data_IF_528624448175
#
_entry.id   IF_528624448175
#
_cell.length_a   1.000
_cell.length_b   1.000
_cell.length_c   1.000
_cell.angle_alpha   90.00
_cell.angle_beta   90.00
_cell.angle_gamma   90.00
#
_symmetry.space_group_name_H-M   'P 1'
#
loop_
_entity.id
_entity.type
_entity.pdbx_description
1 polymer ?
#
# COMPACT_ATOMS: atom_id res chain seq x y z
N UNK A 1 -23.35 -3.26 5.63
CA UNK A 1 -22.07 -3.87 5.25
C UNK A 1 -20.87 -2.60 5.99
N UNK A 2 -21.34 -1.41 5.51
CA UNK A 2 -20.40 0.00 5.73
C UNK A 2 -20.33 -0.06 7.23
N UNK A 3 -21.42 0.20 7.44
CA UNK A 3 -21.72 0.51 9.19
C UNK A 3 -21.04 -0.20 9.99
N UNK A 4 -21.14 -1.73 9.60
CA UNK A 4 -20.27 -2.65 10.25
C UNK A 4 -18.86 -2.86 10.57
N UNK A 5 -18.31 -2.23 9.23
CA UNK A 5 -16.66 -1.65 8.94
C UNK A 5 -16.34 -0.97 10.09
N UNK A 6 -17.51 0.22 10.29
CA UNK A 6 -16.98 1.25 11.08
C UNK A 6 -16.84 0.88 12.90
N UNK A 7 -17.66 0.07 12.71
CA UNK A 7 -18.08 -0.66 14.31
C UNK A 7 -16.81 -1.48 14.47
N UNK A 8 -15.83 -2.13 13.32
CA UNK A 8 -14.75 -3.15 13.67
C UNK A 8 -13.89 -2.02 14.43
N UNK A 9 -13.67 -1.12 13.42
CA UNK A 9 -12.73 -0.38 13.24
C UNK A 9 -11.98 0.81 14.53
N UNK A 10 -13.83 0.83 15.00
CA UNK A 10 -13.88 1.45 16.08
C UNK A 10 -13.22 0.43 17.34
N UNK A 11 -13.51 -0.85 17.41
CA UNK A 11 -13.22 -1.91 18.17
C UNK A 11 -11.89 -1.93 18.59
N UNK A 12 -11.48 -2.37 16.82
CA UNK A 12 -9.78 -2.58 16.95
C UNK A 12 -8.72 -2.17 16.58
N UNK A 13 -9.20 -0.98 15.95
CA UNK A 13 -8.00 -0.46 15.80
C UNK A 13 -8.10 1.27 16.38
N UNK A 14 -9.26 1.77 16.93
CA UNK A 14 -9.88 2.96 18.04
C UNK A 14 -9.84 4.20 17.08
N UNK A 15 -10.54 4.00 15.90
CA UNK A 15 -10.96 4.87 15.66
C UNK A 15 -12.09 5.28 14.34
N UNK A 16 -12.84 5.93 13.87
CA UNK A 16 -13.80 5.68 13.14
C UNK A 16 -13.70 5.82 11.74
N UNK A 17 -14.36 4.91 10.56
CA UNK A 17 -14.23 5.33 9.21
C UNK A 17 -15.10 5.22 8.49
N UNK A 18 -15.41 6.91 7.63
CA UNK A 18 -16.75 7.46 7.05
C UNK A 18 -17.46 6.13 6.11
N UNK A 19 -18.36 6.19 5.54
CA UNK A 19 -18.80 5.21 4.56
C UNK A 19 -18.41 5.28 3.35
N UNK A 20 -18.02 6.57 3.45
CA UNK A 20 -17.66 7.00 1.51
C UNK A 20 -15.89 7.09 1.69
N UNK A 21 -15.15 6.46 2.82
CA UNK A 21 -14.16 5.69 2.94
C UNK A 21 -13.90 4.45 2.56
N UNK A 22 -15.12 3.87 2.62
CA UNK A 22 -15.08 2.27 2.59
C UNK A 22 -15.73 1.82 0.98
N UNK A 23 -14.67 1.55 0.23
CA UNK A 23 -15.39 0.76 -0.95
C UNK A 23 -15.19 -1.05 -0.49
N UNK A 24 -16.04 -2.01 -1.54
CA UNK A 24 -15.85 -3.26 -1.20
C UNK A 24 -15.21 -3.58 -3.01
N UNK A 25 -14.72 -4.90 -2.68
CA UNK A 25 -13.75 -5.30 -4.23
C UNK A 25 -13.88 -6.80 -3.84
N UNK A 26 -13.81 -7.52 -5.17
CA UNK A 26 -13.83 -8.95 -4.97
C UNK A 26 -12.72 -9.24 -4.48
N UNK A 27 -12.41 -9.61 -3.46
CA UNK A 27 -10.90 -9.84 -2.69
C UNK A 27 -9.77 -8.60 -2.55
N UNK A 28 -9.25 -9.10 -1.95
CA UNK A 28 -8.24 -8.14 -1.23
C UNK A 28 -6.81 -7.47 -2.39
N UNK A 29 -6.50 -8.62 -3.47
CA UNK A 29 -5.71 -8.64 -4.72
C UNK A 29 -6.48 -7.59 -5.75
N UNK A 30 -7.99 -7.52 -5.79
CA UNK A 30 -8.90 -6.52 -6.80
C UNK A 30 -8.56 -5.25 -5.96
N UNK A 31 -8.97 -5.40 -4.65
CA UNK A 31 -8.66 -4.08 -4.15
C UNK A 31 -7.74 -3.34 -4.51
N UNK A 32 -6.15 -3.91 -4.17
CA UNK A 32 -5.43 -3.16 -4.18
C UNK A 32 -4.63 -2.88 -5.80
N UNK A 33 -5.27 -3.71 -6.91
CA UNK A 33 -5.37 -3.44 -8.15
C UNK A 33 -6.06 -2.15 -8.58
N UNK A 34 -7.17 -2.17 -8.36
CA UNK A 34 -8.04 -0.83 -8.48
C UNK A 34 -7.70 0.03 -7.60
N UNK A 35 -6.93 0.04 -6.00
CA UNK A 35 -5.92 1.61 -5.79
C UNK A 35 -5.05 1.86 -6.51
N UNK A 36 -3.85 0.88 -6.71
CA UNK A 36 -2.59 1.26 -7.66
C UNK A 36 -3.42 2.28 -9.12
N UNK A 37 -3.82 1.78 -9.82
CA UNK A 37 -4.67 2.06 -11.24
C UNK A 37 -5.65 3.35 -10.62
N UNK A 38 -6.01 3.84 -9.66
CA UNK A 38 -6.48 5.23 -9.25
C UNK A 38 -5.57 6.20 -8.65
N UNK A 39 -4.48 5.79 -7.98
CA UNK A 39 -3.48 6.96 -7.13
C UNK A 39 -2.20 7.07 -8.45
N UNK A 40 -1.77 5.84 -9.13
CA UNK A 40 -0.77 5.81 -9.69
C UNK A 40 -0.21 6.72 -11.37
N UNK A 41 0.15 7.65 -11.31
CA UNK A 41 0.02 8.21 -12.78
C UNK A 41 1.21 7.20 -13.62
N UNK A 42 1.34 7.67 -14.61
CA UNK A 42 2.70 7.09 -15.37
C UNK A 42 3.97 8.21 -14.81
N UNK A 43 4.68 6.77 -14.91
CA UNK A 43 6.22 7.93 -14.24
C UNK A 43 6.22 8.19 -12.92
N UNK A 44 5.41 7.92 -12.22
CA UNK A 44 5.16 7.99 -10.57
C UNK A 44 5.81 6.70 -9.84
N UNK A 45 6.71 6.96 -9.07
CA UNK A 45 7.72 6.04 -8.53
C UNK A 45 6.48 5.71 -7.11
N UNK A 46 7.13 4.13 -6.93
CA UNK A 46 5.94 3.77 -5.73
C UNK A 46 7.64 2.94 -4.90
N UNK A 47 7.45 3.14 -3.67
CA UNK A 47 8.35 2.55 -2.84
C UNK A 47 8.25 1.28 -2.30
N UNK A 48 8.55 0.47 -2.71
CA UNK A 48 8.40 -1.06 -1.60
C UNK A 48 9.82 -1.51 -1.41
N UNK A 49 9.17 -2.38 0.21
CA UNK A 49 10.51 -2.93 0.99
C UNK A 49 10.58 -4.27 0.69
N UNK A 50 11.74 -4.79 0.37
CA UNK A 50 12.05 -6.50 0.22
C UNK A 50 12.42 -6.97 1.24
N UNK A 51 11.91 -8.13 1.74
CA UNK A 51 11.03 -8.80 0.90
C UNK A 51 9.86 -8.55 0.71
N UNK A 52 8.72 -8.60 -0.69
CA UNK A 52 7.26 -8.27 -0.55
C UNK A 52 6.19 -8.77 -1.30
N UNK A 53 4.87 -8.85 -0.73
CA UNK A 53 3.67 -9.70 -1.77
C UNK A 53 3.88 -9.75 -3.27
N UNK A 54 4.17 -10.22 -3.87
CA UNK A 54 4.70 -10.51 -5.09
C UNK A 54 4.03 -9.74 -6.10
N UNK A 55 2.83 -9.51 -6.13
CA UNK A 55 1.57 -8.66 -6.87
C UNK A 55 2.19 -7.12 -6.80
N UNK A 56 2.43 -6.93 -5.75
CA UNK A 56 3.04 -4.95 -5.60
C UNK A 56 3.41 -4.70 -6.61
N UNK A 57 4.89 -4.66 -7.31
CA UNK A 57 5.97 -4.20 -7.74
C UNK A 57 4.89 -4.75 -9.62
N UNK A 58 3.94 -5.67 -9.92
CA UNK A 58 3.82 -5.78 -11.11
C UNK A 58 2.61 -4.76 -10.87
N UNK A 59 1.35 -4.64 -9.67
CA UNK A 59 0.37 -3.71 -10.34
C UNK A 59 0.90 -2.38 -10.34
N UNK A 60 1.71 -2.03 -9.76
CA UNK A 60 2.82 -0.88 -10.11
C UNK A 60 3.38 0.37 -11.66
N UNK A 61 3.74 -1.55 -11.98
CA UNK A 61 4.12 -1.49 -13.61
C UNK A 61 3.01 -1.20 -14.35
N UNK A 62 1.36 -1.70 -14.24
CA UNK A 62 0.51 -2.15 -14.81
C UNK A 62 -0.17 -0.63 -14.67
N UNK A 63 -0.17 0.19 -14.04
CA UNK A 63 -0.42 1.54 -13.41
C UNK A 63 0.88 2.41 -14.13
N UNK A 64 1.57 2.21 -15.34
CA UNK A 64 2.19 2.80 -15.55
C UNK A 64 3.41 3.38 -14.69
N UNK A 65 3.71 2.93 -13.60
CA UNK A 65 4.64 3.37 -12.58
C UNK A 65 6.02 2.72 -12.33
N UNK A 66 6.71 3.54 -12.18
CA UNK A 66 7.94 2.78 -11.37
C UNK A 66 8.44 2.38 -9.89
N UNK A 67 8.38 0.93 -10.19
CA UNK A 67 8.65 0.22 -8.59
C UNK A 67 9.72 0.47 -8.07
N UNK A 68 10.06 1.20 -7.14
CA UNK A 68 11.68 1.56 -6.40
C UNK A 68 11.65 0.61 -5.02
N UNK A 69 12.62 -0.21 -5.18
CA UNK A 69 12.93 -1.22 -4.51
C UNK A 69 13.77 -0.97 -3.30
N UNK A 70 13.48 -0.48 -1.83
CA UNK A 70 14.52 -0.63 -0.67
C UNK A 70 14.69 -2.28 -0.15
N UNK A 71 16.03 -2.42 0.17
CA UNK A 71 15.86 -3.69 0.83
C UNK A 71 16.00 -3.83 2.40
N UNK A 72 14.72 -4.50 3.06
CA UNK A 72 14.90 -4.32 4.44
C UNK A 72 16.06 -5.43 4.85
N UNK A 73 16.25 -5.13 5.90
CA UNK A 73 17.43 -6.63 6.75
C UNK A 73 16.51 -7.44 7.70
N UNK A 74 17.21 -8.83 8.27
CA UNK A 74 16.88 -9.63 8.70
C UNK A 74 16.86 -9.19 9.97
N UNK A 75 18.36 -8.47 10.46
CA UNK A 75 18.78 -7.96 11.03
C UNK A 75 17.76 -7.32 12.45
N UNK A 76 17.02 -6.41 11.50
CA UNK A 76 16.25 -5.45 11.72
C UNK A 76 14.61 -5.81 11.66
N UNK A 77 14.41 -7.35 11.58
CA UNK A 77 13.63 -7.57 11.47
C UNK A 77 12.41 -7.35 10.30
N UNK A 78 12.94 -7.33 9.09
CA UNK A 78 12.49 -6.84 7.67
C UNK A 78 11.79 -5.49 8.17
N UNK A 79 12.18 -4.87 8.75
CA UNK A 79 11.48 -3.17 9.31
C UNK A 79 12.53 -2.13 8.24
N UNK A 80 11.74 -1.41 7.73
CA UNK A 80 12.17 -0.05 6.54
C UNK A 80 12.57 0.91 7.62
N UNK A 81 14.43 1.34 7.83
CA UNK A 81 13.92 2.36 8.86
C UNK A 81 13.30 3.99 7.91
N UNK A 82 13.56 4.98 8.77
CA UNK A 82 13.26 6.39 7.92
C UNK A 82 13.89 6.64 7.03
N UNK A 83 15.37 6.58 7.40
CA UNK A 83 16.68 6.53 6.70
C UNK A 83 16.57 5.87 5.23
N UNK A 84 16.62 5.06 5.12
CA UNK A 84 16.30 4.33 3.81
C UNK A 84 15.20 4.64 2.85
N UNK A 85 13.96 5.17 3.64
CA UNK A 85 12.96 5.93 3.07
C UNK A 85 13.30 7.19 2.41
N UNK A 86 14.06 8.30 3.62
CA UNK A 86 14.37 9.34 2.62
C UNK A 86 15.58 9.02 1.61
N UNK A 87 16.42 8.09 1.82
CA UNK A 87 17.42 7.72 0.66
C UNK A 87 16.99 7.46 -0.80
N UNK A 88 16.00 6.71 -0.36
CA UNK A 88 14.70 6.61 -1.69
C UNK A 88 13.55 7.29 -2.38
N UNK A 89 13.58 8.24 -1.54
CA UNK A 89 12.53 9.22 -1.64
C UNK A 89 13.39 10.30 -2.64
N UNK A 90 12.41 10.67 -4.10
CA UNK A 90 12.14 11.57 -5.01
C UNK A 90 12.07 13.02 -4.82
N UNK A 91 11.98 14.09 -5.21
CA UNK A 91 11.33 15.48 -5.19
C UNK A 91 9.80 15.21 -5.79
#
# INVERSE_FOLDING_TARGET
LKAAINTYFERYYGYSVAANEVTFATGAKFSLYTFFMAVVNPGDEVIIQTPYWVSYGDQVKMAEGVPVFIQAKEDNHFKVTVEQLEAARTD
#
